data_IF_186461409863
#
_entry.id   IF_186461409863
#
_cell.length_a   1.000
_cell.length_b   1.000
_cell.length_c   1.000
_cell.angle_alpha   90.00
_cell.angle_beta   90.00
_cell.angle_gamma   90.00
#
_symmetry.space_group_name_H-M   'P 1'
#
loop_
_entity.id
_entity.type
_entity.pdbx_description
1 polymer ?
#
# COMPACT_ATOMS: atom_id res chain seq x y z
N UNK A 1 -23.22 -12.15 -26.25
CA UNK A 1 -22.62 -10.93 -25.46
C UNK A 1 -21.16 -10.53 -25.40
N UNK A 2 -20.44 -9.81 -25.98
CA UNK A 2 -18.70 -10.08 -25.79
C UNK A 2 -18.18 -9.70 -24.33
N UNK A 3 -17.85 -10.96 -23.51
CA UNK A 3 -17.08 -10.32 -22.17
C UNK A 3 -15.93 -10.29 -22.13
N UNK A 4 -15.54 -8.71 -20.95
CA UNK A 4 -14.54 -8.36 -21.94
C UNK A 4 -13.66 -8.05 -20.38
N UNK A 5 -13.06 -8.55 -20.00
CA UNK A 5 -11.37 -8.23 -19.40
C UNK A 5 -10.83 -7.36 -18.89
N UNK A 6 -10.19 -6.54 -17.94
CA UNK A 6 -9.06 -5.15 -17.87
C UNK A 6 -8.15 -6.19 -16.77
N UNK A 7 -7.36 -5.79 -16.95
CA UNK A 7 -6.07 -5.46 -15.96
C UNK A 7 -5.23 -4.32 -16.14
N UNK A 8 -4.22 -3.95 -15.21
CA UNK A 8 -3.07 -3.02 -15.13
C UNK A 8 -2.39 -3.45 -13.31
N UNK A 9 -1.33 -2.63 -14.07
CA UNK A 9 -0.42 -2.16 -12.70
C UNK A 9 -0.59 -1.00 -12.57
N UNK A 10 -0.88 -0.37 -11.36
CA UNK A 10 -0.25 0.92 -10.91
C UNK A 10 -1.96 2.01 -11.39
N UNK A 11 -1.54 2.78 -12.04
CA UNK A 11 -2.48 3.38 -12.63
C UNK A 11 -3.42 2.78 -13.20
N UNK A 12 -3.33 1.58 -14.58
CA UNK A 12 -4.14 0.41 -14.95
C UNK A 12 -4.92 -0.01 -13.66
N UNK A 13 -4.47 -0.56 -13.02
CA UNK A 13 -5.06 -1.18 -11.88
C UNK A 13 -5.89 -0.61 -11.47
N UNK A 14 -6.16 0.54 -10.92
CA UNK A 14 -6.79 1.60 -10.04
C UNK A 14 -7.63 1.96 -11.47
N UNK A 15 -7.41 2.25 -12.85
CA UNK A 15 -8.94 2.24 -13.51
C UNK A 15 -9.30 0.87 -13.84
N UNK A 16 -8.92 -0.38 -13.66
CA UNK A 16 -9.52 -1.57 -13.77
C UNK A 16 -10.98 -1.63 -12.48
N UNK A 17 -10.05 -1.18 -11.68
CA UNK A 17 -11.12 -1.13 -10.15
C UNK A 17 -11.95 -0.29 -10.66
N UNK A 18 -11.87 1.44 -10.93
CA UNK A 18 -12.60 2.07 -10.99
C UNK A 18 -14.28 1.97 -12.16
N UNK A 19 -13.43 1.38 -13.28
CA UNK A 19 -14.23 0.80 -14.41
C UNK A 19 -15.39 0.02 -14.08
N UNK A 20 -14.75 -1.22 -13.11
CA UNK A 20 -15.53 -2.28 -12.81
C UNK A 20 -16.88 -1.81 -11.53
N UNK A 21 -16.31 -0.52 -11.13
CA UNK A 21 -17.61 -0.05 -10.12
C UNK A 21 -18.54 0.91 -11.15
N UNK A 22 -18.33 0.94 -12.31
CA UNK A 22 -19.60 1.73 -13.47
C UNK A 22 -20.14 0.68 -13.72
N UNK A 23 -20.23 -0.76 -13.37
CA UNK A 23 -20.66 -1.64 -13.64
C UNK A 23 -21.11 -2.14 -14.82
N UNK A 24 -20.52 -1.95 -16.13
CA UNK A 24 -20.56 -2.16 -17.50
C UNK A 24 -20.89 -3.91 -17.95
N UNK A 25 -21.98 -3.51 -18.43
CA UNK A 25 -22.28 -5.08 -18.67
C UNK A 25 -21.67 -6.03 -19.02
N UNK A 26 -20.46 -5.81 -19.94
CA UNK A 26 -19.53 -6.85 -20.63
C UNK A 26 -18.05 -7.05 -19.63
N UNK A 27 -18.09 -6.24 -18.89
CA UNK A 27 -17.24 -6.36 -17.98
C UNK A 27 -16.96 -7.61 -16.44
N UNK A 28 -16.64 -8.89 -16.86
CA UNK A 28 -17.01 -9.93 -16.43
C UNK A 28 -16.27 -10.34 -14.85
N UNK A 29 -14.52 -9.55 -15.53
CA UNK A 29 -13.15 -10.19 -14.24
C UNK A 29 -12.50 -8.96 -14.60
N UNK A 30 -11.84 -8.59 -13.70
CA UNK A 30 -10.47 -7.86 -13.65
C UNK A 30 -9.03 -8.52 -12.67
N UNK A 31 -8.27 -7.80 -13.60
CA UNK A 31 -6.94 -8.14 -12.94
C UNK A 31 -6.17 -6.52 -12.18
N UNK A 32 -6.18 -6.57 -10.59
CA UNK A 32 -5.33 -5.16 -10.19
C UNK A 32 -4.17 -5.26 -9.29
N UNK A 33 -3.21 -4.93 -10.28
CA UNK A 33 -2.04 -5.03 -9.40
C UNK A 33 -1.41 -3.63 -9.01
N UNK A 34 -0.82 -3.77 -7.47
CA UNK A 34 -0.03 -2.58 -7.20
C UNK A 34 -0.70 -2.00 -7.45
N UNK A 35 -2.38 -1.74 -6.76
CA UNK A 35 -3.27 -0.31 -6.96
C UNK A 35 -3.74 0.14 -5.57
N UNK A 36 -4.43 1.17 -5.46
CA UNK A 36 -4.98 1.58 -4.33
C UNK A 36 -7.00 1.64 -4.60
N UNK A 37 -7.78 0.85 -3.21
CA UNK A 37 -8.96 1.27 -3.22
C UNK A 37 -9.06 2.68 -2.95
N UNK A 38 -8.18 3.42 -2.11
CA UNK A 38 -8.57 4.62 -1.68
C UNK A 38 -7.26 5.75 -2.27
N UNK A 39 -7.77 6.91 -2.77
CA UNK A 39 -6.59 7.65 -3.30
C UNK A 39 -6.50 8.45 -2.83
N UNK A 40 -6.64 8.89 -1.44
CA UNK A 40 -6.02 9.90 -0.55
C UNK A 40 -5.19 9.12 0.32
N UNK A 41 -5.32 8.61 1.34
CA UNK A 41 -4.63 7.59 2.14
C UNK A 41 -3.83 6.41 2.04
N UNK A 42 -3.82 5.75 0.83
CA UNK A 42 -2.96 4.51 0.06
C UNK A 42 -2.71 5.02 -0.91
N UNK A 43 -2.57 6.55 -1.65
CA UNK A 43 -2.09 7.00 -2.88
C UNK A 43 -0.60 7.82 -2.68
N UNK A 44 0.02 7.85 -3.92
CA UNK A 44 0.82 8.75 -3.95
C UNK A 44 1.00 9.95 -3.68
N UNK A 45 -0.43 10.46 -3.38
CA UNK A 45 -0.72 11.71 -2.37
C UNK A 45 -0.14 12.40 -0.96
N UNK A 46 -0.85 11.27 0.13
CA UNK A 46 -0.99 11.59 1.67
C UNK A 46 -1.01 10.18 1.73
N UNK A 47 -0.85 10.03 3.31
CA UNK A 47 -1.21 9.14 3.94
C UNK A 47 -1.05 9.49 5.76
N UNK A 48 -1.98 9.21 5.98
CA UNK A 48 -2.36 10.08 7.20
C UNK A 48 -2.36 11.25 7.40
N UNK A 49 -3.22 11.86 6.50
CA UNK A 49 -3.23 13.27 6.00
C UNK A 49 -1.59 14.26 5.83
N UNK A 50 -0.53 13.47 6.13
CA UNK A 50 0.96 13.68 5.41
C UNK A 50 0.90 13.84 3.89
N UNK A 51 1.67 14.76 3.28
CA UNK A 51 1.82 15.15 2.60
C UNK A 51 3.25 13.79 1.85
N UNK A 52 2.71 13.05 0.88
CA UNK A 52 4.13 12.07 0.14
C UNK A 52 5.01 12.70 -0.90
N UNK A 53 6.22 12.83 -0.82
CA UNK A 53 7.29 13.62 -1.37
C UNK A 53 6.61 12.43 -3.18
N UNK A 54 6.12 11.75 -2.93
CA UNK A 54 5.75 10.52 -4.46
C UNK A 54 4.77 11.87 -5.37
N UNK A 55 4.00 12.66 -4.56
CA UNK A 55 2.88 13.39 -4.74
C UNK A 55 3.91 14.46 -6.36
N UNK A 56 4.50 14.94 -5.79
CA UNK A 56 6.00 15.71 -6.47
C UNK A 56 6.08 15.04 -7.94
N UNK A 57 7.33 13.56 -7.64
CA UNK A 57 7.88 12.96 -8.35
C UNK A 57 7.13 12.56 -9.29
N UNK A 58 5.44 12.14 -8.92
CA UNK A 58 5.07 12.01 -10.13
C UNK A 58 4.11 12.62 -10.74
N UNK A 59 4.12 13.70 -10.39
CA UNK A 59 3.73 14.83 -11.49
C UNK A 59 4.31 14.93 -11.91
N UNK A 60 5.45 15.31 -11.59
CA UNK A 60 6.93 15.45 -12.89
C UNK A 60 6.78 15.19 -13.83
N UNK A 61 7.27 13.52 -13.36
CA UNK A 61 6.89 12.43 -14.67
C UNK A 61 5.43 12.36 -15.28
N UNK A 62 4.55 12.60 -14.59
CA UNK A 62 3.20 12.85 -15.67
C UNK A 62 3.27 14.06 -16.55
N UNK A 63 3.90 15.23 -16.41
CA UNK A 63 4.23 16.43 -16.58
C UNK A 63 5.31 15.64 -17.89
N UNK A 64 6.32 15.10 -17.87
CA UNK A 64 6.95 15.02 -18.97
C UNK A 64 6.48 13.88 -19.87
N UNK A 65 5.69 12.70 -19.54
CA UNK A 65 4.97 11.90 -20.31
C UNK A 65 3.83 12.36 -21.20
N UNK A 66 3.35 13.22 -20.76
CA UNK A 66 2.23 13.79 -21.12
C UNK A 66 2.70 15.01 -22.44
N UNK A 67 3.73 15.64 -22.25
CA UNK A 67 4.30 16.45 -22.45
C UNK A 67 4.48 16.07 -24.78
N UNK A 68 4.93 14.51 -24.32
CA UNK A 68 5.73 13.81 -25.70
C UNK A 68 4.71 14.43 -26.56
N UNK A 69 4.99 14.24 -27.73
CA UNK A 69 4.66 14.66 -29.63
C UNK A 69 4.13 12.97 -29.42
N UNK A 70 2.49 13.04 -30.28
CA UNK A 70 2.30 11.85 -31.19
C UNK A 70 2.93 11.43 -31.94
N UNK A 71 2.84 9.84 -32.18
CA UNK A 71 3.57 9.66 -32.85
C UNK A 71 3.40 9.70 -34.56
N UNK A 72 4.48 10.57 -35.84
CA UNK A 72 4.25 10.46 -36.46
C UNK A 72 3.78 9.71 -37.73
N UNK A 73 3.42 8.69 -37.53
CA UNK A 73 3.10 7.49 -38.04
C UNK A 73 1.66 7.03 -38.22
N UNK A 74 1.45 7.45 -36.76
CA UNK A 74 -0.37 8.11 -36.56
C UNK A 74 -0.88 8.59 -36.75
N UNK A 75 -0.02 9.87 -36.95
CA UNK A 75 -1.34 11.12 -36.79
C UNK A 75 -0.75 12.22 -38.22
N UNK A 76 0.25 11.68 -38.88
CA UNK A 76 1.38 12.47 -40.08
C UNK A 76 1.33 13.44 -39.79
N UNK A 77 1.13 14.74 -40.68
CA UNK A 77 1.47 16.41 -40.74
C UNK A 77 0.47 17.00 -39.49
N UNK A 78 -0.41 16.63 -39.06
CA UNK A 78 -1.25 17.18 -37.81
C UNK A 78 -0.38 16.92 -36.69
N UNK A 79 0.65 15.75 -35.96
CA UNK A 79 1.87 15.64 -35.08
C UNK A 79 1.82 16.87 -34.63
N UNK A 80 2.48 18.14 -35.25
CA UNK A 80 2.73 19.18 -34.89
C UNK A 80 1.58 20.57 -34.12
N UNK A 81 0.79 20.15 -34.83
CA UNK A 81 -0.55 21.32 -34.26
C UNK A 81 -1.18 20.77 -32.73
N UNK A 82 -1.23 18.90 -33.22
CA UNK A 82 -1.78 18.16 -32.14
C UNK A 82 -0.53 18.18 -30.83
N UNK A 83 0.05 18.69 -30.91
CA UNK A 83 1.27 18.69 -30.05
C UNK A 83 1.40 19.79 -29.36
N UNK A 84 1.47 20.73 -30.14
CA UNK A 84 0.98 22.44 -29.59
C UNK A 84 -0.26 22.39 -28.90
N UNK A 85 -1.30 21.94 -29.39
CA UNK A 85 -2.66 22.08 -28.59
C UNK A 85 -2.54 21.32 -27.51
N UNK A 86 -1.77 20.27 -27.16
CA UNK A 86 -1.88 19.17 -26.24
C UNK A 86 -0.92 20.01 -25.39
N UNK A 87 0.02 20.67 -25.31
CA UNK A 87 1.11 21.24 -24.57
C UNK A 87 0.53 22.87 -23.95
N UNK A 88 0.00 23.22 -24.82
CA UNK A 88 -0.95 24.64 -24.13
C UNK A 88 -2.24 24.08 -23.20
N UNK A 89 -2.96 23.13 -23.38
CA UNK A 89 -3.93 22.68 -22.58
C UNK A 89 -3.58 21.76 -21.37
N UNK A 90 -2.55 21.24 -21.20
CA UNK A 90 -1.96 19.97 -20.50
C UNK A 90 -2.23 20.78 -19.18
N UNK A 91 -2.98 19.84 -18.32
CA UNK A 91 -3.00 20.08 -17.01
C UNK A 91 -2.09 19.84 -15.93
N UNK A 92 -1.48 21.41 -15.21
CA UNK A 92 -0.53 20.90 -14.23
C UNK A 92 -0.88 19.97 -12.97
N UNK A 93 -0.60 19.26 -13.10
CA UNK A 93 -1.26 18.09 -12.00
C UNK A 93 -1.17 18.62 -10.62
N UNK A 94 -0.10 18.90 -10.35
CA UNK A 94 1.11 19.55 -9.00
C UNK A 94 0.12 20.36 -8.33
N UNK A 95 -0.29 21.27 -9.02
CA UNK A 95 -0.89 22.82 -8.26
C UNK A 95 -2.24 21.75 -8.14
N UNK A 96 -3.17 21.18 -8.65
CA UNK A 96 -4.00 20.37 -8.30
C UNK A 96 -4.40 19.57 -7.23
N UNK A 97 -3.73 18.87 -6.84
CA UNK A 97 -3.30 17.78 -6.11
C UNK A 97 -2.84 18.60 -4.68
N UNK A 98 -2.53 19.54 -4.85
CA UNK A 98 -1.80 20.30 -3.55
C UNK A 98 -2.62 21.23 -3.06
N UNK A 99 -4.04 21.60 -3.89
CA UNK A 99 -5.27 22.05 -3.52
C UNK A 99 -5.94 21.37 -2.42
N UNK A 100 -5.57 20.14 -2.91
CA UNK A 100 -7.16 19.14 -2.66
C UNK A 100 -6.18 18.27 -1.00
N UNK A 101 -6.08 19.08 -0.30
CA UNK A 101 -5.22 18.31 1.15
C UNK A 101 -5.79 17.92 2.02
N UNK A 102 -7.11 17.93 2.08
CA UNK A 102 -7.90 17.40 3.26
C UNK A 102 -8.70 15.79 2.01
N UNK A 103 -9.12 15.18 2.76
CA UNK A 103 -10.41 13.46 2.20
C UNK A 103 -11.44 14.62 1.41
N UNK A 104 -11.14 15.30 0.66
CA UNK A 104 -12.92 16.00 0.07
C UNK A 104 -12.88 14.99 -1.14
N UNK A 105 -14.30 15.59 -1.81
CA UNK A 105 -14.98 15.15 -3.04
C UNK A 105 -13.78 14.48 -3.98
N UNK A 106 -12.70 15.51 -4.92
CA UNK A 106 -11.55 14.69 -5.45
C UNK A 106 -11.04 13.54 -5.23
N UNK A 107 -11.12 13.11 -3.73
CA UNK A 107 -10.51 12.26 -3.61
C UNK A 107 -11.51 10.94 -3.92
N UNK A 108 -12.62 11.68 -2.91
CA UNK A 108 -13.81 10.28 -2.73
C UNK A 108 -13.95 9.71 -3.94
N UNK A 109 -14.10 10.86 -5.01
CA UNK A 109 -14.48 10.63 -6.14
C UNK A 109 -13.59 9.52 -7.00
N UNK A 110 -12.15 9.43 -6.94
CA UNK A 110 -11.33 8.31 -7.34
C UNK A 110 -11.41 7.01 -6.99
N UNK A 111 -11.80 7.01 -5.42
CA UNK A 111 -11.79 5.75 -4.43
C UNK A 111 -13.06 4.99 -4.46
N UNK A 112 -12.64 3.65 -4.86
CA UNK A 112 -13.65 2.43 -4.66
C UNK A 112 -14.03 2.11 -3.34
N UNK A 113 -13.13 2.50 -2.30
CA UNK A 113 -13.57 2.35 -0.78
C UNK A 113 -14.71 3.14 -0.63
N UNK A 114 -15.49 4.00 -1.27
CA UNK A 114 -16.19 4.25 -1.35
C UNK A 114 -18.18 3.84 -1.16
N UNK A 115 -17.51 2.60 -2.35
CA UNK A 115 -18.99 1.58 -2.18
C UNK A 115 -18.73 0.28 -3.17
N UNK A 116 -17.70 -0.63 -2.32
CA UNK A 116 -17.42 -1.99 -2.33
C UNK A 116 -18.88 -2.80 -3.58
N UNK A 117 -19.96 -2.68 -3.06
CA UNK A 117 -21.23 -3.29 -3.66
C UNK A 117 -21.28 -2.89 -5.05
N UNK A 118 -20.66 -1.06 -5.67
CA UNK A 118 -20.56 -1.04 -6.74
C UNK A 118 -20.02 -2.20 -7.43
N UNK A 119 -18.88 -2.78 -7.26
CA UNK A 119 -18.38 -3.94 -7.86
C UNK A 119 -18.83 -5.12 -7.74
N UNK A 120 -19.52 -5.57 -9.41
CA UNK A 120 -19.88 -6.73 -9.53
C UNK A 120 -18.64 -7.79 -10.25
N UNK A 121 -18.15 -7.25 -11.21
CA UNK A 121 -16.72 -8.06 -11.27
C UNK A 121 -16.23 -9.22 -10.45
N UNK A 122 -15.63 -10.28 -11.41
CA UNK A 122 -14.42 -11.43 -10.42
C UNK A 122 -13.16 -10.38 -10.36
N UNK A 123 -12.21 -10.13 -8.93
CA UNK A 123 -11.19 -9.19 -8.90
C UNK A 123 -10.21 -10.08 -8.15
N UNK A 124 -9.24 -10.26 -9.00
CA UNK A 124 -7.92 -10.88 -8.45
C UNK A 124 -7.12 -9.53 -8.28
N UNK A 125 -6.58 -9.49 -6.97
CA UNK A 125 -5.37 -8.34 -6.70
C UNK A 125 -4.47 -9.13 -6.51
N UNK A 126 -3.40 -8.39 -6.70
CA UNK A 126 -2.06 -8.78 -6.66
C UNK A 126 -1.39 -7.78 -6.28
N UNK A 127 -0.17 -7.88 -5.55
CA UNK A 127 0.42 -6.64 -5.23
C UNK A 127 2.17 -7.07 -3.69
N UNK A 128 2.44 -6.57 -3.73
CA UNK A 128 3.98 -6.41 -3.18
C UNK A 128 4.18 -6.17 -1.50
N UNK A 129 4.46 -6.50 -0.76
CA UNK A 129 5.23 -6.05 0.70
C UNK A 129 6.35 -4.99 -0.02
N UNK A 130 6.79 -4.62 -0.41
CA UNK A 130 8.01 -3.26 -0.57
C UNK A 130 7.38 -2.68 -1.71
N UNK A 131 6.03 -2.58 -2.28
CA UNK A 131 4.87 -2.10 -3.05
C UNK A 131 4.85 -0.55 -1.77
N UNK A 132 4.62 0.41 -2.06
CA UNK A 132 3.68 1.70 -1.68
C UNK A 132 2.13 0.95 -1.11
N UNK A 133 1.42 0.28 -2.15
CA UNK A 133 0.16 -0.11 -2.40
C UNK A 133 0.05 -1.33 -1.20
N UNK A 134 0.49 -1.77 -0.53
CA UNK A 134 0.23 -3.25 0.86
C UNK A 134 -1.22 -3.47 0.56
N UNK A 135 -1.56 -1.95 0.85
CA UNK A 135 -3.17 -2.49 1.90
C UNK A 135 -4.06 -2.95 0.97
N UNK A 136 -4.47 -2.71 -0.52
CA UNK A 136 -5.39 -3.29 -1.99
C UNK A 136 -5.67 -4.69 -1.60
N UNK A 137 -4.73 -5.41 -1.52
CA UNK A 137 -5.01 -6.51 -0.93
C UNK A 137 -6.12 -7.36 -0.46
N UNK A 138 -5.93 -7.19 1.26
CA UNK A 138 -6.16 -7.43 2.24
C UNK A 138 -7.74 -6.27 2.17
N UNK A 139 -7.95 -5.32 2.05
CA UNK A 139 -9.39 -4.31 1.71
C UNK A 139 -10.19 -4.86 0.69
N UNK A 140 -9.94 -5.42 -0.42
CA UNK A 140 -10.44 -5.99 -1.36
C UNK A 140 -11.02 -7.36 -0.81
N UNK A 141 -9.70 -8.32 -0.43
CA UNK A 141 -10.33 -9.42 -0.23
C UNK A 141 -11.49 -9.23 1.55
N UNK A 142 -11.14 -8.67 2.00
CA UNK A 142 -12.02 -8.52 3.16
C UNK A 142 -13.05 -7.58 3.19
N UNK A 143 -13.70 -6.98 2.21
CA UNK A 143 -14.95 -5.82 1.76
C UNK A 143 -15.66 -6.36 0.82
N UNK A 144 -14.98 -6.62 -0.30
CA UNK A 144 -16.31 -7.35 -1.69
C UNK A 144 -17.12 -8.88 -1.23
N UNK A 145 -16.64 -9.17 -0.25
CA UNK A 145 -17.43 -10.29 -0.06
C UNK A 145 -18.77 -9.84 0.86
N UNK A 146 -18.07 -9.10 2.12
CA UNK A 146 -19.33 -8.62 3.09
C UNK A 146 -20.18 -7.63 2.30
N UNK A 147 -20.14 -7.44 0.43
CA UNK A 147 -20.58 -6.26 -0.08
C UNK A 147 -21.34 -7.74 -1.27
N UNK A 148 -21.46 -9.04 -0.62
CA UNK A 148 -22.38 -9.94 -1.79
C UNK A 148 -21.00 -10.39 -3.01
N UNK A 149 -20.10 -9.61 -3.12
CA UNK A 149 -19.03 -10.49 -4.01
C UNK A 149 -17.47 -11.46 -3.60
N UNK A 150 -17.78 -12.45 -3.80
CA UNK A 150 -17.52 -13.38 -3.13
C UNK A 150 -16.46 -14.17 -4.49
N UNK A 151 -16.47 -13.38 -5.88
CA UNK A 151 -15.43 -13.38 -6.88
C UNK A 151 -14.09 -12.76 -6.29
N UNK A 152 -13.70 -12.83 -5.16
CA UNK A 152 -12.27 -12.25 -4.54
C UNK A 152 -11.01 -13.38 -4.66
N UNK A 153 -10.19 -12.89 -4.98
CA UNK A 153 -8.76 -13.21 -4.59
C UNK A 153 -7.42 -12.70 -4.53
N UNK A 154 -7.01 -12.50 -3.35
CA UNK A 154 -5.55 -11.90 -3.18
C UNK A 154 -4.22 -12.52 -3.50
N UNK A 155 -3.52 -11.59 -3.65
CA UNK A 155 -1.76 -12.76 -3.73
C UNK A 155 -0.96 -11.49 -3.30
N UNK A 156 -0.26 -11.52 -2.28
CA UNK A 156 0.75 -10.35 -1.79
C UNK A 156 2.69 -11.53 -2.10
N UNK A 157 3.00 -10.89 -2.35
CA UNK A 157 4.42 -11.62 -2.86
C UNK A 157 5.63 -10.80 -1.98
N UNK A 158 6.79 -10.61 -2.12
CA UNK A 158 7.70 -9.76 -1.09
C UNK A 158 8.28 -8.95 -2.36
N UNK A 159 7.56 -8.63 -2.90
CA UNK A 159 7.94 -7.34 -4.79
C UNK A 159 7.93 -6.21 -4.38
N UNK A 160 8.78 -5.33 -5.14
CA UNK A 160 8.62 -3.96 -5.59
C UNK A 160 7.25 -3.85 -6.47
N UNK A 161 7.39 -2.51 -6.71
CA UNK A 161 6.32 -1.91 -7.81
C UNK A 161 6.12 -2.45 -9.24
N UNK A 162 5.94 -3.94 -9.14
CA UNK A 162 6.09 -4.79 -11.09
C UNK A 162 5.25 -5.65 -10.86
N UNK A 163 4.88 -5.89 -12.43
CA UNK A 163 4.42 -7.39 -12.05
C UNK A 163 5.37 -8.91 -11.60
N UNK A 164 4.99 -9.78 -11.08
CA UNK A 164 5.18 -10.28 -9.91
C UNK A 164 6.17 -11.22 -10.60
N UNK A 165 5.85 -11.81 -11.89
CA UNK A 165 6.52 -12.40 -12.76
C UNK A 165 8.01 -11.90 -13.27
N UNK A 166 8.43 -10.63 -13.32
CA UNK A 166 9.30 -9.67 -13.13
C UNK A 166 9.84 -8.83 -11.78
N UNK A 167 9.10 -8.85 -11.18
CA UNK A 167 9.21 -8.37 -9.50
C UNK A 167 10.04 -9.01 -9.18
N UNK A 168 11.03 -7.80 -8.47
CA UNK A 168 12.30 -8.52 -7.04
C UNK A 168 11.59 -7.92 -5.75
N UNK A 169 12.27 -8.07 -4.65
CA UNK A 169 12.90 -9.70 -4.34
C UNK A 169 12.37 -10.82 -4.99
N UNK A 170 12.96 -12.11 -5.40
CA UNK A 170 12.51 -13.01 -5.58
C UNK A 170 11.84 -13.72 -4.33
N UNK A 171 11.21 -14.93 -4.43
CA UNK A 171 10.32 -15.16 -5.32
C UNK A 171 9.54 -14.83 -6.28
N UNK A 172 10.24 -14.56 -7.46
CA UNK A 172 8.84 -14.16 -8.59
C UNK A 172 7.72 -15.74 -8.85
N UNK A 173 6.77 -15.32 -8.86
CA UNK A 173 5.23 -16.30 -9.37
C UNK A 173 5.19 -16.23 -10.94
N UNK A 174 4.33 -17.57 -11.55
CA UNK A 174 4.02 -17.48 -12.73
C UNK A 174 2.60 -16.85 -12.93
N UNK A 175 2.91 -15.66 -12.64
CA UNK A 175 1.78 -14.77 -13.21
C UNK A 175 0.70 -14.87 -14.39
N UNK A 176 1.58 -14.96 -15.62
CA UNK A 176 0.50 -15.53 -16.30
C UNK A 176 0.16 -16.59 -16.49
N UNK A 177 0.16 -17.74 -16.01
CA UNK A 177 -0.57 -19.10 -15.42
C UNK A 177 -1.77 -18.40 -14.69
N UNK A 178 -1.30 -17.85 -13.49
CA UNK A 178 -2.57 -17.02 -12.38
C UNK A 178 -3.70 -16.30 -13.37
N UNK A 179 -3.18 -15.22 -14.19
CA UNK A 179 -4.30 -14.52 -15.14
C UNK A 179 -4.65 -15.27 -16.14
N UNK A 180 -3.88 -16.28 -16.91
CA UNK A 180 -4.92 -17.10 -17.85
C UNK A 180 -5.85 -18.09 -17.17
N UNK A 181 -5.31 -18.70 -15.93
CA UNK A 181 -6.24 -19.05 -15.29
C UNK A 181 -7.71 -18.62 -14.44
N UNK A 182 -7.87 -17.20 -14.45
CA UNK A 182 -8.64 -16.37 -13.97
C UNK A 182 -9.55 -16.07 -15.05
N UNK A 183 -9.01 -15.84 -16.59
CA UNK A 183 -9.59 -15.18 -17.44
C UNK A 183 -10.52 -16.69 -17.91
N UNK A 184 -9.93 -17.79 -17.97
CA UNK A 184 -10.39 -18.69 -18.25
C UNK A 184 -11.65 -19.08 -17.47
N UNK A 185 -11.61 -18.84 -16.37
CA UNK A 185 -13.26 -18.83 -15.64
C UNK A 185 -13.92 -18.12 -15.85
N UNK A 186 -13.36 -16.99 -15.93
CA UNK A 186 -14.50 -15.57 -15.68
C UNK A 186 -14.93 -15.08 -17.09
N UNK A 187 -14.24 -15.35 -18.32
CA UNK A 187 -14.07 -15.35 -19.68
C UNK A 187 -14.93 -16.13 -20.88
N UNK A 188 -14.76 -17.53 -20.07
CA UNK A 188 -14.90 -18.71 -21.27
C UNK A 188 -15.75 -20.08 -20.25
N UNK A 189 -15.74 -19.95 -19.15
CA UNK A 189 -16.57 -20.44 -17.86
C UNK A 189 -15.79 -21.87 -17.78
N UNK A 190 -14.43 -22.20 -18.17
CA UNK A 190 -13.61 -23.05 -17.83
C UNK A 190 -13.20 -23.87 -16.45
N UNK A 191 -13.16 -24.90 -16.27
CA UNK A 191 -12.89 -25.55 -15.18
C UNK A 191 -11.52 -25.49 -14.35
N UNK A 192 -11.04 -23.93 -13.85
CA UNK A 192 -9.35 -23.76 -13.56
C UNK A 192 -9.27 -23.92 -12.44
N UNK A 193 -10.20 -24.36 -11.27
CA UNK A 193 -10.09 -24.32 -9.92
C UNK A 193 -10.03 -23.03 -9.10
N UNK A 194 -9.64 -22.12 -9.81
CA UNK A 194 -9.76 -20.63 -9.24
C UNK A 194 -10.43 -20.35 -8.03
N UNK A 195 -11.88 -20.77 -8.28
CA UNK A 195 -12.95 -20.71 -7.71
C UNK A 195 -12.42 -21.19 -5.99
N UNK A 196 -11.41 -22.52 -5.51
CA UNK A 196 -10.91 -23.26 -4.95
C UNK A 196 -9.49 -22.43 -4.43
N UNK A 197 -9.08 -21.59 -5.16
CA UNK A 197 -7.95 -20.75 -4.37
C UNK A 197 -7.96 -20.02 -2.90
N UNK A 198 -7.17 -20.11 -2.00
CA UNK A 198 -7.53 -19.39 -1.22
C UNK A 198 -7.90 -17.96 -0.98
N UNK A 199 -8.80 -17.61 -0.12
CA UNK A 199 -8.86 -16.07 -0.07
C UNK A 199 -7.91 -15.28 -0.49
N UNK A 200 -6.68 -14.96 0.12
CA UNK A 200 -5.54 -14.71 -0.10
C UNK A 200 -4.40 -15.63 0.40
N UNK A 201 -3.61 -15.50 -0.27
CA UNK A 201 -2.48 -16.16 -0.53
C UNK A 201 -1.37 -14.84 -0.40
N UNK A 202 -0.34 -15.34 1.11
CA UNK A 202 1.18 -14.35 1.07
C UNK A 202 2.45 -14.82 1.14
N UNK A 203 3.45 -14.61 1.11
CA UNK A 203 4.93 -14.56 1.20
C UNK A 203 4.75 -13.69 2.85
N UNK A 204 4.83 -15.16 3.58
CA UNK A 204 5.78 -14.45 5.03
C UNK A 204 6.63 -14.47 5.47
N UNK A 205 7.30 -12.95 5.19
CA UNK A 205 8.49 -12.97 5.21
C UNK A 205 9.43 -13.34 6.60
N UNK A 206 10.66 -13.97 6.09
CA UNK A 206 11.31 -14.23 7.40
C UNK A 206 12.42 -13.11 7.94
N UNK A 207 12.99 -12.99 9.17
CA UNK A 207 13.83 -11.89 9.92
C UNK A 207 14.91 -12.23 9.11
N UNK A 208 15.45 -11.29 8.48
CA UNK A 208 16.69 -10.84 7.66
C UNK A 208 17.50 -9.68 8.13
N UNK A 209 19.15 -9.59 8.44
CA UNK A 209 19.59 -8.11 8.18
C UNK A 209 18.99 -7.33 7.66
N UNK A 210 19.23 -5.75 7.20
CA UNK A 210 18.41 -5.17 6.82
C UNK A 210 19.42 -4.69 5.54
N UNK A 211 18.88 -4.85 4.58
CA UNK A 211 19.84 -4.45 3.22
C UNK A 211 18.94 -3.82 2.03
N UNK A 212 19.45 -2.57 1.57
CA UNK A 212 18.43 -1.75 0.81
C UNK A 212 18.30 -2.21 -0.05
N UNK A 213 19.00 -3.64 -0.76
CA UNK A 213 18.47 -4.51 -1.74
C UNK A 213 18.80 -5.84 -1.42
N UNK A 214 18.13 -6.91 -1.96
CA UNK A 214 18.09 -8.43 -1.54
C UNK A 214 17.27 -8.95 -2.90
N UNK A 215 18.55 -9.99 -3.50
CA UNK A 215 17.89 -10.92 -4.82
C UNK A 215 16.51 -11.65 -4.18
N UNK A 216 17.15 -12.04 -3.10
CA UNK A 216 16.00 -12.99 -2.81
C UNK A 216 15.45 -12.61 -1.28
N UNK A 217 13.92 -12.54 -0.76
CA UNK A 217 13.58 -12.26 0.62
C UNK A 217 13.06 -13.74 0.71
N UNK A 218 13.90 -14.60 1.44
CA UNK A 218 13.45 -15.71 2.51
C UNK A 218 12.53 -15.30 2.92
N UNK A 219 11.40 -16.01 3.12
CA UNK A 219 10.27 -16.75 3.44
C UNK A 219 9.47 -18.29 3.26
N UNK A 220 8.28 -18.01 3.54
CA UNK A 220 7.30 -19.01 2.71
C UNK A 220 5.92 -18.68 2.48
N UNK A 221 5.13 -19.06 1.45
CA UNK A 221 3.76 -18.46 0.70
C UNK A 221 2.82 -19.18 2.14
N UNK A 222 2.18 -18.83 2.73
CA UNK A 222 0.89 -19.00 3.49
C UNK A 222 -0.38 -18.42 2.94
N UNK A 223 -2.05 -19.50 3.21
CA UNK A 223 -2.69 -19.02 2.25
C UNK A 223 -3.64 -19.13 3.55
N UNK A 224 -4.28 -18.27 3.50
CA UNK A 224 -5.60 -17.87 4.39
C UNK A 224 -7.29 -18.14 3.42
N UNK A 225 -8.29 -18.86 3.82
CA UNK A 225 -8.84 -19.75 3.27
C UNK A 225 -10.63 -18.69 2.89
N UNK A 226 -10.28 -17.65 4.00
CA UNK A 226 -10.70 -16.27 4.60
C UNK A 226 -9.88 -15.94 4.80
N UNK A 227 -10.54 -14.09 4.55
CA UNK A 227 -9.80 -13.20 5.22
C UNK A 227 -10.65 -11.75 5.70
N UNK A 228 -10.48 -11.32 6.70
CA UNK A 228 -9.11 -11.89 8.00
C UNK A 228 -9.48 -12.99 8.51
N UNK A 229 -8.79 -13.78 8.17
CA UNK A 229 -8.12 -15.16 9.13
C UNK A 229 -8.74 -15.55 10.06
N UNK A 230 -9.25 -16.29 10.80
CA UNK A 230 -9.76 -16.09 12.39
C UNK A 230 -9.01 -17.14 13.06
N UNK A 231 -7.72 -18.28 12.21
CA UNK A 231 -7.06 -18.40 13.26
C UNK A 231 -5.60 -17.38 13.26
N UNK A 232 -5.70 -16.14 12.84
CA UNK A 232 -4.64 -15.22 13.13
C UNK A 232 -4.97 -14.11 14.63
N UNK A 233 -4.36 -14.53 16.01
CA UNK A 233 -4.86 -14.23 16.47
C UNK A 233 -4.35 -12.34 17.02
N UNK A 234 -5.17 -11.28 17.72
CA UNK A 234 -4.61 -9.92 17.74
C UNK A 234 -4.32 -10.20 19.22
N UNK A 235 -2.62 -10.08 19.65
CA UNK A 235 -1.99 -9.61 20.54
C UNK A 235 -1.78 -8.11 20.88
N UNK A 236 -2.22 -7.80 21.93
CA UNK A 236 -2.35 -6.29 22.53
C UNK A 236 -0.59 -6.64 22.96
N UNK A 237 0.13 -5.58 22.89
CA UNK A 237 1.54 -5.08 23.51
C UNK A 237 1.63 -3.63 24.24
N UNK A 238 1.23 -3.78 25.72
CA UNK A 238 1.69 -2.42 26.13
C UNK A 238 2.65 -2.01 26.21
N UNK A 239 2.26 -0.49 25.61
CA UNK A 239 3.71 0.34 26.03
C UNK A 239 4.43 0.62 27.42
N UNK A 240 5.10 0.88 28.16
CA UNK A 240 6.09 1.39 29.65
C UNK A 240 6.83 2.06 28.90
N UNK A 241 7.55 2.70 30.07
CA UNK A 241 8.86 3.40 29.82
C UNK A 241 10.07 2.88 29.34
N UNK A 242 10.18 2.90 27.77
CA UNK A 242 11.03 2.41 26.94
C UNK A 242 10.93 0.69 26.92
N UNK A 243 9.51 0.49 27.49
CA UNK A 243 9.69 -1.01 26.83
C UNK A 243 8.31 -1.60 26.26
N UNK A 244 8.22 -2.50 25.37
CA UNK A 244 6.71 -2.68 24.82
C UNK A 244 6.39 -4.22 25.12
N UNK A 245 5.24 -4.62 25.05
CA UNK A 245 4.69 -6.13 26.04
C UNK A 245 4.79 -6.10 27.52
N UNK A 246 4.38 -4.67 28.53
CA UNK A 246 4.76 -5.09 29.91
C UNK A 246 3.25 -5.90 30.56
N UNK A 247 3.78 -6.70 31.10
CA UNK A 247 1.92 -8.27 31.59
C UNK A 247 1.23 -7.44 32.26
N UNK A 248 0.85 -6.30 32.00
CA UNK A 248 -0.21 -5.71 33.21
C UNK A 248 -1.13 -4.69 32.36
N UNK A 249 -1.92 -4.83 31.68
CA UNK A 249 -3.40 -4.02 31.33
C UNK A 249 -3.94 -3.67 32.76
N UNK A 250 -3.50 -2.29 33.01
CA UNK A 250 -4.27 -1.88 34.19
C UNK A 250 -3.12 -1.79 35.32
N UNK A 251 -2.18 -1.90 35.27
CA UNK A 251 -1.28 -1.21 36.35
C UNK A 251 -0.16 -0.65 36.66
N UNK A 252 0.11 -0.33 34.55
CA UNK A 252 1.28 0.05 34.20
C UNK A 252 1.61 1.53 34.64
N UNK A 253 2.29 2.03 35.35
CA UNK A 253 2.35 3.50 35.76
C UNK A 253 2.25 4.28 35.15
N UNK A 254 1.55 5.00 35.20
CA UNK A 254 1.21 6.34 33.98
C UNK A 254 2.41 6.91 33.85
N UNK A 255 3.31 7.26 32.73
CA UNK A 255 4.27 7.50 32.20
C UNK A 255 4.28 8.54 30.91
N UNK A 256 5.09 9.73 31.44
CA UNK A 256 4.86 10.60 30.33
C UNK A 256 6.50 10.45 29.38
N UNK A 257 6.52 10.56 27.89
CA UNK A 257 8.13 10.75 27.62
C UNK A 257 7.24 11.63 26.08
N UNK A 258 8.83 12.40 26.16
CA UNK A 258 8.88 13.53 25.29
C UNK A 258 9.39 13.39 23.92
N UNK A 259 8.99 13.95 22.70
CA UNK A 259 10.13 13.54 21.69
C UNK A 259 9.66 15.18 20.70
N UNK A 260 10.68 14.97 19.78
CA UNK A 260 11.06 16.26 18.75
C UNK A 260 11.97 15.94 17.76
N UNK A 261 11.98 14.72 16.92
CA UNK A 261 12.64 14.13 16.01
C UNK A 261 12.94 15.47 15.15
N UNK A 262 14.44 15.23 14.41
CA UNK A 262 14.70 16.43 13.34
C UNK A 262 14.17 15.74 12.33
N UNK A 263 14.24 17.22 11.11
CA UNK A 263 13.66 16.37 9.95
C UNK A 263 14.29 15.30 9.23
N UNK A 264 15.43 15.10 9.44
CA UNK A 264 16.45 13.73 8.67
C UNK A 264 16.14 12.92 9.24
N UNK A 265 14.79 12.42 10.25
CA UNK A 265 14.54 10.97 11.22
C UNK A 265 13.67 10.22 9.93
N UNK A 266 13.92 8.94 9.35
CA UNK A 266 13.48 8.39 8.39
C UNK A 266 14.33 8.48 7.07
N UNK A 267 15.51 9.02 7.13
CA UNK A 267 15.65 8.92 5.60
C UNK A 267 16.22 7.31 5.18
N UNK A 268 16.70 6.31 6.31
CA UNK A 268 16.78 4.52 6.24
C UNK A 268 15.63 4.11 5.73
N UNK A 269 14.36 4.67 5.66
CA UNK A 269 12.48 4.31 5.20
C UNK A 269 12.61 3.25 4.05
N UNK A 270 13.69 3.91 3.28
CA UNK A 270 13.51 3.80 1.82
C UNK A 270 12.67 4.19 0.79
N UNK A 271 12.67 3.83 -0.25
CA UNK A 271 11.56 4.35 -1.07
C UNK A 271 10.38 4.01 -1.23
N UNK A 272 9.15 4.96 -0.96
CA UNK A 272 7.72 4.42 -1.03
C UNK A 272 7.04 3.79 -1.82
N UNK A 273 7.43 3.94 -3.19
CA UNK A 273 7.60 3.18 -4.76
C UNK A 273 9.17 2.16 -5.26
N UNK A 274 9.67 1.65 -4.80
CA UNK A 274 10.64 0.56 -5.25
C UNK A 274 10.02 0.66 -6.57
N UNK A 275 11.01 0.84 -7.96
CA UNK A 275 11.06 0.90 -8.92
C UNK A 275 12.14 0.22 -9.66
N UNK A 276 13.11 0.24 -9.32
CA UNK A 276 14.67 -0.12 -9.75
C UNK A 276 14.83 -1.22 -9.04
N UNK A 277 15.58 -2.30 -9.93
CA UNK A 277 16.53 -3.29 -9.21
C UNK A 277 17.85 -3.04 -8.37
N UNK A 278 17.80 -2.03 -7.61
CA UNK A 278 18.68 -1.45 -6.58
C UNK A 278 18.17 -1.23 -5.31
N UNK A 279 19.26 -0.06 -4.89
CA UNK A 279 18.97 0.18 -3.68
C UNK A 279 17.98 1.07 -3.00
N UNK A 280 16.37 0.45 -2.99
CA UNK A 280 15.84 1.19 -2.64
C UNK A 280 14.48 0.62 -1.50
N UNK A 281 15.05 -0.42 -1.25
CA UNK A 281 14.63 -0.64 0.04
C UNK A 281 14.72 -0.34 1.43
N UNK A 282 14.20 -0.60 2.52
CA UNK A 282 14.92 0.07 3.15
C UNK A 282 16.41 -0.08 4.12
N UNK A 283 16.67 0.33 4.57
CA UNK A 283 18.15 0.58 4.99
C UNK A 283 18.49 0.16 6.85
N UNK A 284 19.18 -0.01 7.60
CA UNK A 284 19.67 -0.33 8.42
C UNK A 284 19.23 1.09 9.60
N UNK A 285 18.21 0.52 10.65
CA UNK A 285 17.39 1.47 11.13
C UNK A 285 17.82 2.03 13.02
N UNK A 286 18.92 1.66 12.77
CA UNK A 286 19.89 2.45 14.26
C UNK A 286 19.81 3.82 14.04
N UNK A 287 20.22 4.27 12.63
CA UNK A 287 20.58 5.85 12.40
C UNK A 287 19.11 6.69 13.00
N UNK A 288 17.93 6.57 12.34
CA UNK A 288 16.71 6.78 12.72
C UNK A 288 16.23 6.27 14.39
N UNK A 289 16.83 5.27 14.48
CA UNK A 289 15.87 5.05 16.34
C UNK A 289 17.13 5.57 17.42
N UNK A 290 17.88 5.89 16.78
CA UNK A 290 18.41 7.32 17.76
C UNK A 290 17.93 8.14 17.86
N UNK A 291 17.64 8.75 16.85
CA UNK A 291 16.95 9.87 16.73
C UNK A 291 14.85 9.75 17.27
N UNK A 292 14.84 8.58 17.46
CA UNK A 292 13.40 8.09 17.44
C UNK A 292 13.18 7.54 19.54
N UNK A 293 12.07 7.69 20.45
CA UNK A 293 11.81 7.14 21.11
C UNK A 293 11.58 5.65 20.84
N UNK A 294 12.34 4.68 21.64
CA UNK A 294 12.20 3.13 21.62
C UNK A 294 11.46 2.54 22.74
N UNK A 295 10.94 1.37 21.92
CA UNK A 295 10.13 0.84 23.18
C UNK A 295 10.34 -0.50 22.81
N UNK A 296 11.27 -1.29 23.44
CA UNK A 296 11.63 -2.67 23.19
C UNK A 296 11.05 -3.40 23.98
N UNK A 297 10.98 -4.32 23.35
CA UNK A 297 10.49 -5.66 24.07
C UNK A 297 11.40 -7.01 24.50
N UNK A 298 10.82 -8.20 25.19
CA UNK A 298 11.72 -9.10 25.76
C UNK A 298 12.42 -10.03 24.63
N UNK A 299 12.98 -10.39 24.19
CA UNK A 299 13.80 -11.41 23.26
C UNK A 299 12.84 -12.44 23.42
N UNK A 300 12.45 -12.55 22.03
CA UNK A 300 12.04 -13.63 21.93
C UNK A 300 12.35 -14.87 21.43
N UNK A 301 11.71 -16.08 22.76
CA UNK A 301 11.92 -17.55 23.01
C UNK A 301 11.92 -18.41 21.56
N UNK A 302 10.98 -17.58 20.39
CA UNK A 302 11.03 -18.33 19.36
C UNK A 302 10.17 -17.53 18.46
N UNK A 303 9.83 -17.95 17.15
CA UNK A 303 9.66 -17.40 15.89
C UNK A 303 8.11 -16.16 16.32
N UNK A 304 7.93 -15.56 15.87
CA UNK A 304 7.15 -14.74 15.74
C UNK A 304 6.36 -14.28 14.63
N UNK A 305 5.33 -15.09 13.92
CA UNK A 305 4.81 -14.51 12.69
C UNK A 305 3.66 -13.02 13.38
N UNK A 306 3.86 -12.32 12.12
CA UNK A 306 3.04 -10.74 12.36
C UNK A 306 2.24 -10.70 10.81
N UNK A 307 1.15 -11.36 10.69
CA UNK A 307 0.29 -11.08 9.89
C UNK A 307 -0.81 -10.40 9.65
N UNK A 308 -1.18 -9.42 8.49
CA UNK A 308 -1.97 -8.19 9.23
C UNK A 308 -1.41 -6.93 9.29
N UNK A 309 -2.39 -5.94 9.52
CA UNK A 309 -2.31 -4.52 9.75
C UNK A 309 -1.72 -4.27 11.30
N UNK A 310 -0.67 -4.43 11.90
CA UNK A 310 -0.61 -3.97 13.90
C UNK A 310 -1.25 -2.18 13.67
N UNK A 311 -1.12 -2.20 14.45
CA UNK A 311 -1.90 -1.14 15.00
C UNK A 311 -1.50 -0.62 16.29
N UNK A 312 -1.77 0.81 16.03
CA UNK A 312 -0.53 1.32 17.48
C UNK A 312 -1.57 2.98 18.52
N UNK A 313 -1.77 2.87 19.37
CA UNK A 313 -2.86 3.44 19.95
C UNK A 313 -1.83 4.29 21.06
N UNK A 314 -2.26 5.83 20.75
CA UNK A 314 -1.01 6.47 21.82
C UNK A 314 -1.92 7.53 22.35
N UNK A 315 -1.82 8.08 23.42
CA UNK A 315 -2.16 9.38 24.11
C UNK A 315 -1.21 10.12 23.43
N UNK A 316 -1.61 11.15 23.20
CA UNK A 316 -0.68 12.42 22.46
C UNK A 316 -0.93 13.81 23.42
N UNK A 317 -0.08 14.86 23.33
CA UNK A 317 -0.12 16.23 23.57
C UNK A 317 1.07 16.43 22.74
N UNK A 318 0.72 17.83 22.12
CA UNK A 318 1.81 18.65 21.57
C UNK A 318 1.52 20.31 21.88
N UNK A 319 2.88 20.41 21.85
CA UNK A 319 2.94 22.35 22.42
C UNK A 319 2.44 23.00 21.05
N UNK A 320 2.31 22.76 19.95
CA UNK A 320 2.06 23.16 19.03
C UNK A 320 0.64 22.55 18.36
N UNK A 321 -0.44 23.72 17.54
CA UNK A 321 -1.46 23.02 16.71
C UNK A 321 -1.54 22.26 15.70
N UNK A 322 -0.38 22.19 15.00
CA UNK A 322 -0.02 20.79 14.02
C UNK A 322 0.89 20.26 14.42
N UNK A 323 1.02 19.14 14.31
CA UNK A 323 2.15 18.04 14.70
C UNK A 323 1.61 16.97 13.93
N UNK A 324 2.77 16.50 13.58
CA UNK A 324 3.18 15.01 13.02
C UNK A 324 3.59 14.08 13.88
N UNK A 325 3.58 12.59 13.45
CA UNK A 325 3.85 11.63 14.47
C UNK A 325 4.28 10.41 13.02
N UNK A 326 4.97 9.56 13.50
CA UNK A 326 5.78 8.61 12.43
C UNK A 326 6.23 7.33 13.52
N UNK A 327 5.48 6.36 13.48
CA UNK A 327 5.64 4.78 14.14
C UNK A 327 6.38 3.71 13.46
N UNK A 328 7.19 3.22 13.86
CA UNK A 328 7.77 2.74 13.16
C UNK A 328 8.24 0.65 13.64
N UNK A 329 7.87 -0.20 13.05
CA UNK A 329 7.76 -1.27 14.00
C UNK A 329 9.13 -1.96 13.90
N UNK A 330 9.94 -2.38 14.13
CA UNK A 330 11.16 -2.69 13.87
C UNK A 330 11.38 -4.12 14.32
N UNK A 331 12.98 -4.90 13.62
CA UNK A 331 12.75 -6.39 14.09
C UNK A 331 14.32 -5.61 14.40
N UNK A 332 14.29 -5.97 16.11
CA UNK A 332 15.41 -5.97 16.88
C UNK A 332 16.20 -7.60 16.56
N UNK A 333 17.76 -7.59 15.63
CA UNK A 333 18.13 -8.48 15.49
C UNK A 333 19.35 -9.05 16.74
N UNK A 334 19.70 -10.35 16.64
CA UNK A 334 20.67 -11.21 17.46
C UNK A 334 22.19 -9.98 17.49
N UNK A 335 22.06 -10.01 16.31
CA UNK A 335 23.43 -9.58 15.79
C UNK A 335 23.64 -7.58 16.47
N UNK A 336 22.34 -6.77 16.57
CA UNK A 336 22.02 -5.64 16.78
C UNK A 336 21.61 -4.92 15.60
N UNK A 337 21.25 -5.56 14.84
CA UNK A 337 21.07 -4.22 13.86
C UNK A 337 19.04 -4.33 13.91
N UNK A 338 18.98 -3.01 13.51
CA UNK A 338 17.12 -2.89 13.47
C UNK A 338 17.04 -3.12 11.94
N UNK A 339 16.08 -3.81 11.87
CA UNK A 339 15.66 -3.78 10.34
C UNK A 339 13.98 -3.20 10.48
N UNK A 340 13.45 -2.33 9.56
CA UNK A 340 11.91 -2.04 9.01
C UNK A 340 11.32 -3.38 8.95
N UNK A 341 10.21 -3.71 9.30
CA UNK A 341 8.77 -4.11 9.51
C UNK A 341 7.75 -3.39 8.70
N UNK A 342 7.15 -2.50 9.58
CA UNK A 342 6.27 -0.90 8.57
C UNK A 342 6.44 -0.17 9.37
N UNK A 343 5.61 1.30 8.94
CA UNK A 343 5.66 2.02 9.54
C UNK A 343 3.67 2.89 9.27
N UNK A 344 3.83 3.89 10.21
CA UNK A 344 2.70 4.35 10.11
C UNK A 344 3.04 5.74 10.24
N UNK A 345 2.21 7.08 10.05
CA UNK A 345 2.16 8.43 10.08
C UNK A 345 0.64 8.80 9.94
N UNK A 346 1.14 9.89 10.96
CA UNK A 346 -0.22 10.79 11.34
C UNK A 346 -0.11 12.02 11.39
N UNK A 347 -0.47 13.16 10.38
CA UNK A 347 -1.11 14.46 10.58
C UNK A 347 -1.87 14.70 11.90
N UNK A 348 -1.63 14.93 13.03
CA UNK A 348 -2.07 14.77 14.41
C UNK A 348 -3.22 15.75 14.19
N UNK A 349 -3.77 16.69 12.90
CA UNK A 349 -4.85 17.42 12.89
C UNK A 349 -5.80 16.91 12.04
N UNK A 350 -5.34 15.62 12.25
CA UNK A 350 -6.64 14.44 11.47
C UNK A 350 -6.86 13.39 11.87
N UNK A 351 -6.26 13.20 13.06
CA UNK A 351 -6.62 12.58 14.47
C UNK A 351 -8.07 11.58 14.40
N UNK A 352 -9.04 12.65 14.28
CA UNK A 352 -10.62 12.51 14.01
C UNK A 352 -10.91 12.57 13.36
N UNK A 353 -10.59 13.14 11.86
CA UNK A 353 -11.34 13.18 10.33
C UNK A 353 -10.10 13.64 9.15
N UNK A 354 -10.37 12.52 8.33
CA UNK A 354 -9.08 12.95 6.91
C UNK A 354 -9.99 14.40 6.13
N UNK A 355 -11.08 14.55 6.55
CA UNK A 355 -12.15 15.66 5.61
C UNK A 355 -12.40 16.90 6.25
N UNK A 356 -12.28 16.73 7.46
CA UNK A 356 -12.29 17.79 8.68
C UNK A 356 -11.49 18.04 9.69
N UNK A 357 -10.28 18.25 9.32
CA UNK A 357 -9.17 18.35 10.10
C UNK A 357 -9.42 19.65 11.16
N UNK A 358 -8.83 19.36 12.63
CA UNK A 358 -8.87 20.14 13.14
C UNK A 358 -7.84 20.58 14.24
N UNK A 359 -7.49 21.82 14.38
CA UNK A 359 -5.69 21.78 15.78
C UNK A 359 -5.86 21.37 16.96
N UNK A 360 -4.60 21.20 17.05
CA UNK A 360 -4.68 20.42 18.33
C UNK A 360 -5.04 21.54 19.71
N UNK A 361 -5.49 21.32 20.27
CA UNK A 361 -5.77 21.39 21.68
C UNK A 361 -4.85 21.61 22.90
#
# INVERSE_FOLDING_TARGET
SDLVGMMGISWGGFNSLQVAALKPPALKAIITLCSTVDRYADDIHYKGGCLLGENFGWATTMLAYSSRPPDLALVGNRWHEMWMYRLNHQPFHIQEWLRHQWRDDFWKHGSVCEDYGAIDAAVLSIGGWHDGYRNTMAHLAENLPKHGNDKVKAIAGPWIHKYPHIAKPDPAIDFLGEAKRWWDKWLKDENTGVEADPAFRLWLMDSVAPKPWLPVRPGRWIGCEQWPDPAIETRTLALGKHVLGVDRPGKAESFSLSICSPQDCGLAGGEYFPFAYGDELPDEQTPDDEKSLCFNGDTLAGTLDIVGAPKVRLALSSDKPCAQIAVRLCDLRPDGTSALITMGMLNLTHHGSHEHPEALV
#
